data_IF_339453968137
#
_entry.id   IF_339453968137
#
_cell.length_a   1.000
_cell.length_b   1.000
_cell.length_c   1.000
_cell.angle_alpha   90.00
_cell.angle_beta   90.00
_cell.angle_gamma   90.00
#
_symmetry.space_group_name_H-M   'P 1'
#
loop_
_entity.id
_entity.type
_entity.pdbx_description
1 polymer ?
#
# COMPACT_ATOMS: atom_id res chain seq x y z
N UNK A 1 -10.86 13.21 29.38
CA UNK A 1 -11.04 13.13 27.51
C UNK A 1 -9.21 12.55 27.77
N UNK A 2 -9.04 11.65 28.15
CA UNK A 2 -7.87 10.84 28.22
C UNK A 2 -7.64 9.99 28.75
N UNK A 3 -7.03 8.60 28.60
CA UNK A 3 -6.27 7.61 29.39
C UNK A 3 -6.42 6.40 28.20
N UNK A 4 -7.41 6.23 27.45
CA UNK A 4 -7.27 5.06 26.46
C UNK A 4 -6.46 5.35 24.85
N UNK A 5 -5.83 6.38 24.71
CA UNK A 5 -5.11 6.89 23.91
C UNK A 5 -4.01 7.17 23.69
N UNK A 6 -3.30 6.84 24.95
CA UNK A 6 -1.75 6.76 25.13
C UNK A 6 -0.96 5.23 25.16
N UNK A 7 -2.04 4.36 25.24
CA UNK A 7 -1.73 2.44 25.03
C UNK A 7 -1.59 2.60 23.64
N UNK A 8 -2.02 2.65 22.61
CA UNK A 8 -2.07 2.61 21.64
C UNK A 8 -0.96 3.23 20.48
N UNK A 9 -0.30 4.62 21.33
CA UNK A 9 1.18 5.24 21.10
C UNK A 9 2.02 4.55 21.39
N UNK A 10 2.38 3.99 22.64
CA UNK A 10 3.20 2.99 23.35
C UNK A 10 3.34 1.79 22.43
N UNK A 11 2.69 1.05 21.77
CA UNK A 11 2.60 -0.53 20.85
C UNK A 11 2.69 -0.30 19.67
N UNK A 12 2.67 0.57 18.83
CA UNK A 12 2.43 1.54 17.66
C UNK A 12 3.79 2.17 17.13
N UNK A 13 4.63 2.40 18.09
CA UNK A 13 6.26 3.21 17.43
C UNK A 13 5.70 4.64 17.37
N UNK A 14 7.13 5.51 17.33
CA UNK A 14 7.21 7.02 17.21
C UNK A 14 6.75 7.44 15.77
N UNK A 15 5.79 6.50 14.56
CA UNK A 15 5.93 7.00 13.35
C UNK A 15 4.24 7.02 13.54
N UNK A 16 3.09 6.80 14.31
CA UNK A 16 1.92 6.75 14.19
C UNK A 16 1.42 8.09 14.45
N UNK A 17 2.10 8.93 15.10
CA UNK A 17 1.55 10.39 15.69
C UNK A 17 1.18 11.43 14.63
N UNK A 18 1.57 11.20 13.74
CA UNK A 18 0.89 11.96 12.06
C UNK A 18 -0.49 11.77 11.31
N UNK A 19 -0.41 10.32 12.05
CA UNK A 19 -1.72 9.26 11.58
C UNK A 19 -2.65 9.85 12.22
N UNK A 20 -2.57 9.68 13.41
CA UNK A 20 -3.67 10.20 14.37
C UNK A 20 -3.72 11.28 14.98
N UNK A 21 -3.05 12.60 14.49
CA UNK A 21 -3.50 13.73 14.38
C UNK A 21 -3.94 14.30 13.45
N UNK A 22 -4.87 13.88 12.68
CA UNK A 22 -5.08 14.04 11.54
C UNK A 22 -4.45 14.79 10.40
N UNK A 23 -3.06 14.76 10.43
CA UNK A 23 -1.85 14.81 9.90
C UNK A 23 -1.85 14.20 8.45
N UNK A 24 -2.53 15.11 7.38
CA UNK A 24 -2.87 15.02 5.72
C UNK A 24 -1.05 14.03 5.49
N UNK A 25 -0.89 12.61 6.05
CA UNK A 25 -0.65 11.63 4.88
C UNK A 25 -1.42 12.09 3.92
N UNK A 26 -0.92 13.45 2.59
CA UNK A 26 -1.09 13.36 2.09
C UNK A 26 -0.56 12.20 0.94
N UNK A 27 -1.85 11.06 0.63
CA UNK A 27 -1.57 10.83 -1.09
C UNK A 27 -0.72 11.16 -1.65
N UNK A 28 0.69 11.38 -0.76
CA UNK A 28 1.76 11.75 -1.94
C UNK A 28 1.81 10.12 -2.78
N UNK A 29 1.09 10.14 -3.73
CA UNK A 29 0.73 9.06 -4.45
C UNK A 29 1.87 9.51 -5.63
N UNK A 30 3.08 9.77 -5.34
CA UNK A 30 4.47 9.21 -5.91
C UNK A 30 4.79 7.92 -6.51
N UNK A 31 3.86 7.37 -7.62
CA UNK A 31 3.81 6.19 -8.34
C UNK A 31 5.51 6.34 -8.44
N UNK A 32 6.34 5.56 -8.05
CA UNK A 32 7.99 5.26 -8.35
C UNK A 32 6.89 3.83 -9.56
N UNK A 33 6.87 4.58 -10.53
CA UNK A 33 6.93 3.37 -11.58
C UNK A 33 8.40 2.55 -11.78
N UNK A 34 8.41 1.61 -10.85
CA UNK A 34 9.88 0.92 -11.38
C UNK A 34 9.70 0.29 -12.68
N UNK A 35 11.02 -0.35 -13.59
CA UNK A 35 11.27 -0.58 -14.58
C UNK A 35 11.28 -2.39 -13.63
N UNK A 36 10.66 -2.73 -14.45
CA UNK A 36 10.15 -4.13 -13.80
C UNK A 36 11.45 -5.35 -15.38
N UNK A 37 10.43 -5.09 -16.27
CA UNK A 37 11.42 -6.12 -17.72
C UNK A 37 11.41 -5.96 -18.91
N UNK A 38 12.11 -6.10 -19.82
CA UNK A 38 11.11 -6.33 -21.45
C UNK A 38 10.85 -7.52 -21.49
N UNK A 39 9.57 -7.14 -22.30
CA UNK A 39 9.11 -8.23 -22.52
C UNK A 39 8.09 -8.42 -24.55
N UNK A 40 8.05 -9.37 -25.14
CA UNK A 40 7.09 -9.02 -26.29
C UNK A 40 6.19 -8.25 -26.58
N UNK A 41 6.04 -7.35 -27.21
CA UNK A 41 4.73 -6.51 -27.63
C UNK A 41 3.42 -8.15 -27.63
N UNK A 42 2.18 -7.46 -27.09
CA UNK A 42 1.01 -8.25 -27.45
C UNK A 42 -0.23 -7.52 -27.40
N UNK A 43 -0.94 -7.90 -28.79
CA UNK A 43 -1.95 -6.98 -28.73
C UNK A 43 -2.62 -6.42 -27.92
N UNK A 44 -3.02 -5.45 -27.38
CA UNK A 44 -3.81 -4.32 -26.09
C UNK A 44 -2.86 -3.63 -25.49
N UNK A 45 -1.12 -4.03 -25.62
CA UNK A 45 -0.56 -3.36 -24.34
C UNK A 45 -0.29 -1.79 -25.36
N UNK A 46 -0.35 -1.21 -24.29
CA UNK A 46 -0.15 0.30 -24.70
C UNK A 46 1.40 0.77 -25.63
N UNK A 47 1.16 1.14 -26.83
CA UNK A 47 2.09 1.52 -27.76
C UNK A 47 3.55 2.30 -27.45
N UNK A 48 2.84 3.33 -26.25
CA UNK A 48 4.04 4.25 -25.94
C UNK A 48 4.71 4.17 -24.99
N UNK A 49 4.52 2.68 -24.18
CA UNK A 49 5.77 1.52 -23.40
C UNK A 49 6.57 1.42 -24.46
N UNK A 50 6.63 1.10 -25.59
CA UNK A 50 7.35 0.71 -26.80
C UNK A 50 8.84 1.03 -26.55
N UNK A 51 9.93 -0.07 -25.74
CA UNK A 51 11.20 0.55 -26.09
C UNK A 51 12.12 0.24 -27.39
N UNK A 52 11.66 1.68 -28.20
CA UNK A 52 12.16 1.53 -29.76
C UNK A 52 14.12 0.99 -30.08
N UNK A 53 14.51 1.21 -29.01
CA UNK A 53 16.12 1.22 -28.99
C UNK A 53 16.36 -0.43 -28.88
N UNK A 54 15.82 -1.01 -27.70
CA UNK A 54 15.69 -2.18 -27.48
C UNK A 54 15.31 -3.14 -28.77
N UNK A 55 13.88 -2.66 -29.15
CA UNK A 55 13.58 -3.22 -30.39
C UNK A 55 14.22 -3.20 -31.72
N UNK A 56 15.32 -2.00 -31.92
CA UNK A 56 16.05 -2.06 -32.86
C UNK A 56 16.76 -3.50 -32.66
N UNK A 57 17.38 -3.47 -31.72
CA UNK A 57 18.80 -4.32 -31.48
C UNK A 57 18.27 -5.87 -31.13
N UNK A 58 16.81 -6.53 -30.70
CA UNK A 58 16.52 -7.24 -30.58
C UNK A 58 15.71 -8.19 -31.80
N UNK A 59 15.27 -6.95 -33.02
CA UNK A 59 14.13 -7.15 -34.29
C UNK A 59 13.09 -7.80 -33.88
N UNK A 60 12.83 -7.77 -32.39
CA UNK A 60 10.94 -8.03 -31.98
C UNK A 60 10.83 -6.60 -31.55
N UNK A 61 9.59 -6.41 -31.68
CA UNK A 61 9.19 -5.46 -30.61
C UNK A 61 9.33 -5.87 -29.48
N UNK A 62 9.25 -4.93 -28.45
CA UNK A 62 9.40 -4.80 -26.95
C UNK A 62 9.20 -3.71 -26.41
N UNK A 63 8.48 -4.39 -25.03
CA UNK A 63 7.59 -3.25 -24.14
C UNK A 63 8.13 -3.38 -22.71
N UNK A 64 8.07 -1.84 -22.27
CA UNK A 64 8.57 -1.78 -20.70
C UNK A 64 7.45 -2.35 -19.56
N UNK A 65 7.79 -3.12 -19.17
CA UNK A 65 6.35 -3.88 -17.83
C UNK A 65 7.50 -2.56 -16.75
N UNK A 66 6.50 -2.24 -16.32
CA UNK A 66 6.59 -1.52 -15.01
C UNK A 66 6.00 -2.19 -14.10
N UNK A 67 6.55 -2.12 -12.90
CA UNK A 67 5.90 -2.19 -11.59
C UNK A 67 5.47 -1.51 -10.60
N UNK A 68 4.31 -1.33 -10.31
CA UNK A 68 3.97 0.16 -9.07
C UNK A 68 4.03 -1.02 -7.83
N UNK A 69 5.13 -0.67 -7.24
CA UNK A 69 5.54 -0.61 -5.66
C UNK A 69 3.97 0.31 -4.79
N UNK A 70 2.97 -0.31 -3.70
CA UNK A 70 2.13 0.18 -3.28
C UNK A 70 2.43 -0.44 -1.82
N UNK A 71 2.97 1.06 -1.19
CA UNK A 71 3.19 0.78 0.27
C UNK A 71 1.42 0.97 1.07
N UNK A 72 0.56 -0.02 1.23
CA UNK A 72 -0.30 0.59 2.30
C UNK A 72 0.03 0.87 3.49
N UNK A 73 0.03 1.65 4.61
CA UNK A 73 -0.25 1.91 6.21
C UNK A 73 -1.32 1.59 6.61
N UNK A 74 -1.74 0.39 7.25
CA UNK A 74 -3.05 -0.03 7.75
C UNK A 74 -2.70 0.24 9.27
N UNK A 75 -3.96 1.08 9.75
CA UNK A 75 -3.97 0.99 10.98
C UNK A 75 -5.05 0.72 11.55
N UNK A 76 -4.87 -0.47 12.93
CA UNK A 76 -6.24 -1.13 13.41
C UNK A 76 -6.50 -0.48 14.72
N UNK A 77 -7.57 0.09 14.90
CA UNK A 77 -8.14 0.73 16.14
C UNK A 77 -9.13 -0.61 16.75
N UNK A 78 -9.41 -1.46 18.05
CA UNK A 78 -9.72 -1.87 18.09
C UNK A 78 -10.56 -1.30 19.77
N UNK A 79 -11.61 -1.36 20.67
CA UNK A 79 -11.86 -1.34 22.14
C UNK A 79 -11.99 -2.78 22.97
N UNK A 80 -11.37 -2.12 23.73
CA UNK A 80 -10.83 -3.21 24.62
C UNK A 80 -11.63 -3.28 25.76
N UNK A 81 -12.73 -2.29 25.98
CA UNK A 81 -13.29 -1.77 27.00
C UNK A 81 -14.54 -3.36 26.98
N UNK A 82 -15.50 -3.04 28.26
CA UNK A 82 -16.22 -4.23 29.04
C UNK A 82 -17.18 -4.89 28.03
N UNK A 83 -18.04 -3.70 26.72
CA UNK A 83 -18.44 -4.17 26.06
C UNK A 83 -18.19 -4.77 24.36
N UNK A 84 -16.88 -5.32 24.89
CA UNK A 84 -16.35 -6.04 23.56
C UNK A 84 -16.30 -6.99 23.92
N UNK A 85 -16.24 -7.71 25.50
CA UNK A 85 -16.13 -9.10 26.01
C UNK A 85 -17.14 -10.21 25.25
N UNK A 86 -16.71 -11.20 25.07
CA UNK A 86 -17.47 -12.23 24.11
C UNK A 86 -18.36 -12.66 25.51
N UNK A 87 -19.82 -12.30 25.20
CA UNK A 87 -20.44 -12.92 25.91
C UNK A 87 -20.55 -14.49 26.20
N UNK A 88 -20.53 -14.94 27.60
CA UNK A 88 -20.16 -16.79 27.07
C UNK A 88 -21.43 -17.16 27.73
N UNK A 89 -22.25 -17.84 26.37
CA UNK A 89 -23.72 -18.43 26.35
C UNK A 89 -23.42 -19.45 27.29
N UNK A 90 -23.90 -19.34 28.63
CA UNK A 90 -24.01 -20.62 29.65
C UNK A 90 -25.11 -21.05 28.93
N UNK A 91 -25.52 -22.78 28.55
CA UNK A 91 -26.22 -23.67 28.22
C UNK A 91 -26.38 -24.43 29.77
N UNK A 92 -27.47 -24.49 30.53
CA UNK A 92 -27.72 -25.48 31.63
C UNK A 92 -27.16 -26.43 31.14
#
# INVERSE_FOLDING_TARGET
MGRYLDSAKAYAGRDIGGLLEGGRYALIHTRSLEFDELRPYVPGDDVRDIDWKATARSGHTLIKRFVSEKHHKVLVVADAGRNTCAQRRQEN
#
